data_IF_931369536871
#
_entry.id   IF_931369536871
#
_cell.length_a   1.000
_cell.length_b   1.000
_cell.length_c   1.000
_cell.angle_alpha   90.00
_cell.angle_beta   90.00
_cell.angle_gamma   90.00
#
_symmetry.space_group_name_H-M   'P 1'
#
loop_
_entity.id
_entity.type
_entity.pdbx_description
1 polymer ?
#
# COMPACT_ATOMS: atom_id res chain seq x y z
N UNK A 1 11.69 16.43 -5.15
CA UNK A 1 13.09 15.70 -4.77
C UNK A 1 13.15 14.41 -4.98
N UNK A 2 14.55 13.84 -4.81
CA UNK A 2 14.76 12.66 -5.73
C UNK A 2 15.69 11.71 -5.02
N UNK A 3 15.09 10.43 -4.53
CA UNK A 3 15.56 9.50 -3.25
C UNK A 3 15.29 8.25 -4.45
N UNK A 4 16.31 7.11 -3.98
CA UNK A 4 16.71 5.75 -3.84
C UNK A 4 14.86 5.39 -3.32
N UNK A 5 15.24 3.75 -4.21
CA UNK A 5 13.64 3.09 -3.67
C UNK A 5 14.27 2.20 -2.44
N UNK A 6 15.41 2.16 -1.88
CA UNK A 6 15.74 1.83 -0.58
C UNK A 6 15.15 3.01 0.53
N UNK A 7 15.58 4.17 -0.38
CA UNK A 7 15.35 4.87 1.16
C UNK A 7 13.73 5.24 1.14
N UNK A 8 12.79 5.12 0.00
CA UNK A 8 11.16 4.57 -0.03
C UNK A 8 11.04 3.58 0.85
N UNK A 9 11.87 2.73 1.06
CA UNK A 9 11.26 1.86 1.80
C UNK A 9 11.71 1.63 2.92
N UNK A 10 13.07 2.14 3.39
CA UNK A 10 12.87 2.18 4.40
C UNK A 10 12.26 3.68 5.52
N UNK A 11 11.64 4.40 4.79
CA UNK A 11 11.18 5.60 5.35
C UNK A 11 9.44 4.99 5.61
N UNK A 12 8.80 4.48 4.15
CA UNK A 12 7.61 3.72 4.25
C UNK A 12 7.36 2.64 5.69
N UNK A 13 8.78 2.31 6.09
CA UNK A 13 8.97 1.12 6.97
C UNK A 13 8.47 1.45 8.54
N UNK A 14 9.33 2.49 8.80
CA UNK A 14 9.29 3.69 9.77
C UNK A 14 8.03 4.03 10.19
N UNK A 15 7.51 5.09 9.18
CA UNK A 15 6.43 5.97 9.04
C UNK A 15 5.46 4.87 9.19
N UNK A 16 5.18 3.64 8.48
CA UNK A 16 4.08 3.09 9.05
C UNK A 16 4.05 2.22 10.69
N UNK A 17 5.32 1.83 10.84
CA UNK A 17 5.21 1.63 12.10
C UNK A 17 4.62 2.65 13.32
N UNK A 18 5.37 4.24 12.73
CA UNK A 18 5.13 5.42 13.62
C UNK A 18 3.60 5.20 13.98
N UNK A 19 2.72 5.10 12.55
CA UNK A 19 1.23 5.00 12.87
C UNK A 19 1.00 4.28 13.76
N UNK A 20 1.36 2.98 14.36
CA UNK A 20 1.10 2.22 15.16
C UNK A 20 0.60 1.01 14.25
N UNK A 21 1.01 0.50 13.15
CA UNK A 21 0.99 -0.85 12.72
C UNK A 21 1.55 -1.41 12.99
N UNK A 22 1.58 -3.18 13.13
CA UNK A 22 2.44 -4.40 13.88
C UNK A 22 3.70 -4.28 12.43
N UNK A 23 4.72 -5.33 13.16
CA UNK A 23 6.00 -5.33 12.09
C UNK A 23 5.13 -5.97 10.73
N UNK A 24 4.90 -6.81 10.78
CA UNK A 24 4.35 -7.85 9.29
C UNK A 24 3.65 -6.77 8.32
N UNK A 25 2.58 -6.02 8.66
CA UNK A 25 2.00 -4.63 8.19
C UNK A 25 2.57 -3.45 7.52
N UNK A 26 3.82 -3.39 8.21
CA UNK A 26 4.77 -1.83 8.65
C UNK A 26 5.72 -2.60 6.73
N UNK A 27 6.39 -4.03 7.31
CA UNK A 27 7.06 -4.37 6.14
C UNK A 27 6.42 -4.68 4.81
N UNK A 28 5.07 -4.99 4.72
CA UNK A 28 4.13 -4.96 3.69
C UNK A 28 3.83 -3.67 2.89
N UNK A 29 3.81 -2.82 3.99
CA UNK A 29 3.65 -1.29 3.23
C UNK A 29 4.89 -0.62 2.51
N UNK A 30 5.99 -1.36 3.46
CA UNK A 30 7.40 -0.83 2.66
C UNK A 30 7.28 -1.43 1.56
N UNK A 31 7.21 -2.56 1.70
CA UNK A 31 7.21 -3.33 0.04
C UNK A 31 6.46 -3.00 -1.11
N UNK A 32 4.95 -2.69 -0.56
CA UNK A 32 4.24 -2.11 -1.69
C UNK A 32 4.32 -0.69 -2.25
N UNK A 33 4.73 0.25 -0.90
CA UNK A 33 5.14 1.31 -1.85
C UNK A 33 6.53 1.17 -2.13
N UNK A 34 7.66 0.83 -2.32
CA UNK A 34 9.09 0.64 -3.25
C UNK A 34 8.53 0.30 -4.40
N UNK A 35 7.32 -1.17 -4.54
CA UNK A 35 6.94 -1.41 -5.84
C UNK A 35 6.17 -0.51 -6.68
N UNK A 36 5.36 0.41 -5.95
CA UNK A 36 4.51 1.15 -6.89
C UNK A 36 5.73 1.82 -7.67
N UNK A 37 6.36 2.91 -6.69
CA UNK A 37 7.53 3.93 -6.89
C UNK A 37 8.58 3.43 -8.54
N UNK A 38 9.01 1.84 -7.94
CA UNK A 38 9.63 1.22 -8.83
C UNK A 38 8.66 1.62 -10.76
N UNK A 39 7.41 1.31 -10.15
CA UNK A 39 6.98 0.98 -11.42
C UNK A 39 6.09 3.00 -12.34
N UNK A 40 7.12 3.90 -11.60
CA UNK A 40 6.39 4.75 -11.86
C UNK A 40 5.31 5.58 -11.58
N UNK A 41 4.62 5.05 -10.05
CA UNK A 41 3.52 5.20 -9.65
C UNK A 41 3.92 6.02 -8.23
N UNK A 42 3.22 7.20 -7.84
CA UNK A 42 3.74 7.92 -6.35
C UNK A 42 2.62 7.56 -5.19
N UNK A 43 3.58 5.94 -4.70
CA UNK A 43 3.56 4.96 -3.70
C UNK A 43 3.56 5.73 -2.58
N UNK A 44 4.45 7.10 -2.12
CA UNK A 44 4.62 7.66 -1.20
C UNK A 44 3.19 8.52 -0.80
N UNK A 45 2.81 9.44 -1.61
CA UNK A 45 1.72 9.81 -1.70
C UNK A 45 0.56 9.21 -1.49
N UNK A 46 0.12 7.85 -1.80
CA UNK A 46 -1.12 7.44 -0.99
C UNK A 46 -0.71 6.77 0.21
N UNK A 47 0.65 6.29 0.68
CA UNK A 47 0.87 5.70 1.93
C UNK A 47 0.83 7.09 2.75
N UNK A 48 1.18 8.41 2.53
CA UNK A 48 1.18 9.65 3.08
C UNK A 48 -0.27 10.07 4.07
N UNK A 49 -1.14 9.97 2.38
CA UNK A 49 -2.69 9.93 2.55
C UNK A 49 -3.63 8.65 3.37
N UNK A 50 -2.94 7.45 3.08
CA UNK A 50 -3.70 6.34 4.25
C UNK A 50 -3.16 6.57 5.73
N UNK A 51 -1.80 6.95 5.59
CA UNK A 51 -1.54 6.98 7.32
C UNK A 51 -2.27 8.38 7.82
N UNK A 52 -2.46 9.52 7.37
CA UNK A 52 -3.61 10.16 8.00
C UNK A 52 -4.70 9.98 7.91
N UNK A 53 -5.45 9.21 7.35
CA UNK A 53 -6.71 8.72 7.73
C UNK A 53 -6.91 8.16 8.85
N UNK A 54 -5.96 7.22 9.07
CA UNK A 54 -5.96 6.31 10.05
C UNK A 54 -5.39 6.63 11.39
N UNK A 55 -4.63 7.90 11.13
CA UNK A 55 -3.74 8.59 12.45
C UNK A 55 -4.64 8.79 13.44
N UNK A 56 -4.21 7.87 14.76
CA UNK A 56 -5.12 8.03 15.72
C UNK A 56 -6.31 7.17 15.99
N UNK A 57 -6.87 6.27 14.65
CA UNK A 57 -7.64 5.32 14.62
C UNK A 57 -6.89 4.00 15.07
N UNK A 58 -8.20 3.26 16.03
CA UNK A 58 -8.04 1.89 16.24
C UNK A 58 -8.11 0.90 14.94
N UNK A 59 -6.97 0.96 14.43
CA UNK A 59 -6.34 -0.35 13.24
C UNK A 59 -7.11 -1.17 13.20
N UNK A 60 -8.12 -2.04 14.68
CA UNK A 60 -8.20 -3.23 14.21
C UNK A 60 -9.91 -2.80 13.91
N UNK A 61 -10.72 -1.73 14.06
CA UNK A 61 -11.71 -1.17 13.65
C UNK A 61 -11.73 -1.14 11.59
N UNK A 62 -10.61 -1.33 11.17
CA UNK A 62 -10.05 -0.98 9.74
C UNK A 62 -9.84 -2.70 8.85
N UNK A 63 -9.77 -3.08 9.99
CA UNK A 63 -9.38 -5.01 9.76
C UNK A 63 -10.20 -4.91 8.41
N UNK A 64 -10.22 -6.05 7.70
CA UNK A 64 -10.77 -6.84 6.31
C UNK A 64 -11.57 -7.63 6.90
N UNK A 65 -12.99 -7.89 6.69
CA UNK A 65 -13.63 -9.45 6.95
C UNK A 65 -14.17 -9.67 5.48
N UNK A 66 -14.56 -10.53 5.22
CA UNK A 66 -15.26 -11.08 4.20
C UNK A 66 -16.63 -11.38 4.61
N UNK A 67 -17.90 -10.67 4.53
CA UNK A 67 -19.19 -10.89 4.53
C UNK A 67 -19.96 -11.75 3.23
N UNK A 68 -20.36 -12.42 2.89
CA UNK A 68 -21.47 -12.47 1.68
C UNK A 68 -20.58 -12.42 0.76
N UNK A 69 -19.06 -12.84 0.27
CA UNK A 69 -18.37 -12.96 -0.45
C UNK A 69 -18.11 -11.48 -0.72
N UNK A 70 -18.12 -10.20 -0.27
CA UNK A 70 -17.43 -8.92 -0.27
C UNK A 70 -16.64 -8.35 0.95
N UNK A 71 -15.02 -8.42 0.84
CA UNK A 71 -14.37 -7.87 2.00
C UNK A 71 -14.49 -6.18 2.07
N UNK A 72 -14.67 -5.61 3.43
CA UNK A 72 -15.12 -4.61 3.96
C UNK A 72 -14.47 -4.29 5.15
N UNK A 73 -13.91 -3.13 6.21
CA UNK A 73 -13.64 -3.21 7.13
C UNK A 73 -15.27 -3.56 7.81
N UNK A 74 -15.20 -3.60 9.31
CA UNK A 74 -16.39 -3.23 9.98
C UNK A 74 -17.08 -2.41 9.76
N UNK A 75 -15.93 -1.06 10.47
CA UNK A 75 -17.02 0.35 10.33
C UNK A 75 -15.85 1.48 9.42
N UNK A 76 -16.45 2.13 8.06
CA UNK A 76 -16.00 3.15 7.69
C UNK A 76 -15.28 2.61 6.45
N UNK A 77 -13.83 2.60 5.98
CA UNK A 77 -13.22 2.42 5.08
C UNK A 77 -12.20 1.18 5.53
N UNK A 78 -11.93 0.17 4.89
CA UNK A 78 -11.08 -0.84 4.99
C UNK A 78 -9.39 -0.38 4.84
N UNK A 79 -8.39 -0.47 5.63
CA UNK A 79 -7.34 -0.13 5.21
C UNK A 79 -6.50 -0.81 4.32
N UNK A 80 -5.93 -0.43 3.20
CA UNK A 80 -5.66 -1.07 1.99
C UNK A 80 -4.39 -2.06 2.20
N UNK A 81 -3.64 -1.76 3.04
CA UNK A 81 -2.57 -3.02 3.25
C UNK A 81 -2.75 -4.21 3.91
N UNK A 82 -3.95 -3.93 5.04
CA UNK A 82 -4.17 -5.47 5.89
C UNK A 82 -5.38 -5.59 4.84
N UNK A 83 -6.16 -5.47 4.12
CA UNK A 83 -6.91 -5.96 2.60
C UNK A 83 -6.19 -6.03 1.44
N UNK A 84 -5.12 -6.24 1.03
CA UNK A 84 -3.86 -6.86 0.10
C UNK A 84 -3.27 -7.95 1.32
N UNK A 85 -2.59 -7.66 2.07
CA UNK A 85 -2.52 -9.00 3.24
C UNK A 85 -3.29 -10.40 2.93
N UNK A 86 -4.54 -9.80 3.46
CA UNK A 86 -5.54 -11.07 3.60
C UNK A 86 -6.23 -11.74 2.22
N UNK A 87 -6.35 -10.49 0.82
CA UNK A 87 -6.28 -11.49 -0.07
C UNK A 87 -5.63 -11.88 -0.70
N UNK A 88 -4.05 -11.52 -0.42
CA UNK A 88 -2.66 -12.69 -0.68
C UNK A 88 -3.08 -13.86 -0.13
N UNK A 89 -2.95 -14.18 1.04
CA UNK A 89 -3.21 -14.87 2.28
C UNK A 89 -4.43 -15.88 1.17
N UNK A 90 -5.22 -15.29 0.43
CA UNK A 90 -6.02 -16.31 0.07
C UNK A 90 -5.78 -16.80 -1.42
N UNK A 91 -5.06 -16.38 -2.14
CA UNK A 91 -4.53 -16.15 -3.48
C UNK A 91 -4.86 -17.29 -4.30
N UNK A 92 -4.28 -19.01 -3.76
CA UNK A 92 -4.29 -20.03 -4.52
C UNK A 92 -6.25 -20.54 -4.25
N UNK A 93 -6.80 -20.25 -3.27
CA UNK A 93 -7.82 -20.70 -2.70
C UNK A 93 -9.11 -20.24 -3.71
N UNK A 94 -9.14 -18.79 -4.19
CA UNK A 94 -9.78 -18.04 -4.55
C UNK A 94 -9.36 -17.72 -6.23
N UNK A 95 -8.31 -19.04 -6.79
CA UNK A 95 -8.31 -18.43 -8.15
C UNK A 95 -9.46 -18.74 -9.22
N UNK A 96 -9.64 -17.88 -10.43
CA UNK A 96 -10.55 -17.43 -11.15
C UNK A 96 -11.79 -17.37 -10.69
N UNK A 97 -11.76 -17.06 -9.47
CA UNK A 97 -13.12 -15.53 -8.61
C UNK A 97 -13.02 -14.50 -8.81
N UNK A 98 -14.07 -13.45 -8.94
CA UNK A 98 -13.99 -12.08 -8.61
C UNK A 98 -13.49 -11.92 -7.37
N UNK A 99 -12.97 -10.92 -6.99
CA UNK A 99 -12.84 -10.26 -5.35
C UNK A 99 -13.43 -9.43 -5.43
N UNK A 100 -14.58 -8.70 -4.85
CA UNK A 100 -14.97 -7.26 -4.78
C UNK A 100 -14.81 -7.22 -3.19
N UNK A 101 -14.37 -5.96 -3.14
CA UNK A 101 -13.70 -5.11 -2.38
C UNK A 101 -14.12 -3.71 -1.85
N UNK A 102 -14.46 -3.08 -0.66
CA UNK A 102 -14.78 -1.81 -0.40
C UNK A 102 -15.36 -1.45 0.78
N UNK A 103 -16.09 -0.18 1.53
CA UNK A 103 -15.16 1.21 0.80
C UNK A 103 -13.92 0.99 1.13
N UNK A 104 -12.76 1.79 0.95
CA UNK A 104 -11.67 1.56 0.63
C UNK A 104 -10.67 3.12 0.56
N UNK A 105 -9.70 3.59 1.14
CA UNK A 105 -8.62 5.10 1.20
C UNK A 105 -7.88 4.33 -0.08
N UNK A 106 -7.05 5.00 -0.66
CA UNK A 106 -5.77 5.07 -1.97
C UNK A 106 -6.10 3.79 -2.23
N UNK A 107 -6.99 3.20 -3.03
CA UNK A 107 -6.99 1.78 -4.00
C UNK A 107 -5.81 1.14 -4.31
N UNK A 108 -4.70 2.09 -4.86
CA UNK A 108 -3.19 1.87 -5.31
C UNK A 108 -2.79 1.05 -4.85
N UNK A 109 -2.88 1.39 -3.01
CA UNK A 109 -1.90 0.40 -2.40
C UNK A 109 -2.06 -1.17 -2.17
N UNK A 110 -3.62 -1.45 -2.71
CA UNK A 110 -3.84 -3.06 -3.25
C UNK A 110 -2.99 -3.75 -4.13
N UNK A 111 -2.41 -2.91 -5.32
CA UNK A 111 -2.12 -3.08 -6.36
C UNK A 111 -0.84 -3.95 -6.27
N UNK A 112 0.04 -3.89 -5.33
CA UNK A 112 1.59 -4.51 -5.42
C UNK A 112 1.20 -5.79 -4.51
N UNK A 113 -0.15 -6.11 -3.55
CA UNK A 113 -0.83 -7.13 -3.35
C UNK A 113 -1.73 -8.24 -4.22
N UNK A 114 -2.03 -8.01 -4.82
CA UNK A 114 -2.82 -7.94 -6.10
C UNK A 114 -1.63 -8.46 -7.40
N UNK A 115 -0.21 -7.70 -7.69
CA UNK A 115 0.92 -8.36 -8.17
C UNK A 115 1.38 -9.85 -7.53
N UNK A 116 1.23 -9.71 -6.34
CA UNK A 116 1.59 -11.19 -5.81
C UNK A 116 0.92 -12.37 -6.06
N UNK A 117 -0.70 -11.51 -5.91
CA UNK A 117 -1.93 -12.74 -6.34
C UNK A 117 -1.45 -13.43 -7.71
N UNK A 118 -0.97 -12.38 -8.97
CA UNK A 118 -0.56 -12.78 -10.00
C UNK A 118 0.14 -13.87 -10.25
N UNK A 119 1.63 -13.36 -9.15
CA UNK A 119 2.57 -14.20 -9.20
C UNK A 119 2.41 -15.87 -9.04
N UNK A 120 1.26 -15.84 -7.70
CA UNK A 120 0.84 -16.86 -7.60
C UNK A 120 0.26 -17.93 -7.82
N UNK A 121 -0.76 -16.78 -9.01
CA UNK A 121 -1.95 -17.46 -9.93
C UNK A 121 -1.02 -17.86 -10.83
N UNK A 122 -0.11 -17.51 -11.62
CA UNK A 122 0.25 -18.01 -12.72
C UNK A 122 -0.05 -17.09 -13.95
N UNK A 123 -1.11 -15.89 -13.70
CA UNK A 123 -1.62 -14.93 -14.39
C UNK A 123 -1.82 -13.80 -14.13
N UNK A 124 -2.12 -12.89 -15.33
CA UNK A 124 -1.87 -11.81 -14.51
C UNK A 124 -3.33 -11.08 -14.10
N UNK A 125 -3.79 -9.87 -13.15
CA UNK A 125 -5.00 -9.98 -12.55
C UNK A 125 -4.84 -8.30 -13.16
N UNK A 126 -6.60 -7.74 -13.23
CA UNK A 126 -6.91 -7.26 -13.05
C UNK A 126 -7.66 -6.17 -12.05
N UNK A 127 -7.14 -4.98 -11.55
CA UNK A 127 -7.83 -4.23 -10.66
C UNK A 127 -8.74 -3.02 -11.49
N UNK A 128 -9.99 -2.70 -10.80
CA UNK A 128 -10.70 -1.77 -11.23
C UNK A 128 -11.61 -1.60 -10.07
N UNK A 129 -11.32 0.09 -9.60
CA UNK A 129 -11.91 0.89 -8.77
C UNK A 129 -12.43 2.37 -9.34
N UNK A 130 -13.72 2.11 -9.39
CA UNK A 130 -14.14 3.47 -9.70
C UNK A 130 -13.97 3.62 -12.00
N UNK A 131 -12.93 5.22 -12.01
CA UNK A 131 -12.86 5.11 -13.00
C UNK A 131 -11.21 4.23 -13.56
N UNK A 132 -10.61 4.32 -12.38
CA UNK A 132 -9.45 3.84 -12.28
C UNK A 132 -9.29 1.89 -12.52
N UNK A 133 -8.05 1.93 -13.30
CA UNK A 133 -7.52 0.56 -13.90
C UNK A 133 -6.68 0.31 -13.82
N UNK A 134 -6.26 -1.16 -13.01
CA UNK A 134 -4.80 -0.81 -13.35
C UNK A 134 -4.65 -3.14 -14.01
N UNK A 135 -3.87 -3.57 -14.48
CA UNK A 135 -3.35 -4.89 -15.03
C UNK A 135 -2.01 -4.97 -14.58
N UNK A 136 -1.86 -5.80 -13.78
CA UNK A 136 -0.48 -6.74 -13.66
C UNK A 136 -0.38 -8.12 -13.50
N UNK A 137 1.15 -8.27 -14.03
CA UNK A 137 1.43 -9.48 -14.53
C UNK A 137 2.22 -10.08 -13.05
N UNK A 138 2.44 -9.09 -12.17
CA UNK A 138 3.31 -9.47 -11.48
C UNK A 138 4.44 -8.31 -10.75
N UNK A 139 4.79 -8.32 -11.83
CA UNK A 139 6.55 -7.46 -11.84
C UNK A 139 6.08 -5.81 -12.65
N UNK A 140 5.08 -5.72 -13.51
CA UNK A 140 4.68 -4.56 -14.34
C UNK A 140 3.26 -4.15 -14.22
N UNK A 141 3.03 -3.02 -14.04
CA UNK A 141 2.01 -2.89 -13.70
C UNK A 141 1.06 -1.68 -15.40
N UNK A 142 0.05 -1.96 -15.47
CA UNK A 142 -0.79 -1.20 -16.75
C UNK A 142 -1.64 -0.46 -16.05
N UNK A 143 -1.62 1.27 -16.02
CA UNK A 143 -3.05 1.90 -15.29
C UNK A 143 -3.32 2.47 -16.76
N UNK A 144 -5.02 2.49 -16.12
CA UNK A 144 -6.03 3.56 -17.25
C UNK A 144 -6.76 4.50 -15.95
N UNK A 145 -6.94 5.88 -16.69
CA UNK A 145 -7.69 6.62 -16.00
C UNK A 145 -6.57 7.41 -14.83
N UNK A 146 -7.61 8.13 -13.87
CA UNK A 146 -6.94 8.51 -12.43
C UNK A 146 -6.67 7.90 -11.65
N UNK A 147 -5.72 8.15 -10.97
CA UNK A 147 -5.56 7.24 -9.91
C UNK A 147 -6.59 8.07 -8.28
N UNK A 148 -7.63 6.99 -8.12
CA UNK A 148 -8.85 7.35 -7.29
C UNK A 148 -8.33 7.35 -5.97
N UNK A 149 -8.01 8.46 -4.87
CA UNK A 149 -7.80 8.23 -3.48
C UNK A 149 -8.78 7.39 -2.60
N UNK A 150 -10.04 7.67 -3.44
CA UNK A 150 -11.21 6.84 -2.54
C UNK A 150 -11.92 5.99 -3.53
N UNK A 151 -12.31 5.01 -2.97
CA UNK A 151 -13.68 3.56 -3.99
C UNK A 151 -14.58 3.17 -2.73
N UNK A 152 -16.07 3.41 -3.15
CA UNK A 152 -16.61 2.61 -2.45
C UNK A 152 -16.74 0.88 -2.97
N UNK A 153 -16.56 0.58 -3.95
CA UNK A 153 -16.09 -0.49 -4.56
C UNK A 153 -15.19 -0.70 -5.45
N UNK A 154 -14.27 -1.83 -5.07
CA UNK A 154 -13.78 -2.33 -6.11
C UNK A 154 -13.08 -3.78 -6.55
N UNK A 155 -12.86 -3.81 -7.62
CA UNK A 155 -13.13 -5.23 -8.25
C UNK A 155 -11.68 -6.31 -8.23
N UNK A 156 -11.16 -7.47 -8.08
CA UNK A 156 -10.26 -7.63 -8.11
C UNK A 156 -10.48 -9.00 -9.03
N UNK A 157 -9.81 -9.08 -10.62
CA UNK A 157 -10.01 -10.15 -11.42
C UNK A 157 -9.52 -10.94 -12.02
N UNK A 158 -9.38 -12.00 -12.84
CA UNK A 158 -8.35 -12.45 -13.10
C UNK A 158 -8.39 -11.86 -14.68
N UNK A 159 -7.50 -11.82 -15.50
CA UNK A 159 -7.03 -10.97 -16.85
C UNK A 159 -5.82 -11.89 -17.71
N UNK A 160 -6.13 -11.58 -19.07
CA UNK A 160 -5.25 -12.35 -19.87
C UNK A 160 -3.90 -12.58 -20.10
N UNK A 161 -3.42 -10.74 -20.67
CA UNK A 161 -2.06 -9.90 -20.48
C UNK A 161 -2.22 -8.56 -20.20
N UNK A 162 -1.49 -8.36 -19.71
CA UNK A 162 -0.49 -6.95 -19.67
C UNK A 162 -0.13 -6.28 -21.46
N UNK A 163 -0.97 -5.15 -21.49
CA UNK A 163 -0.73 -4.62 -23.20
C UNK A 163 0.43 -3.96 -22.93
N UNK A 164 0.21 -2.85 -22.31
CA UNK A 164 1.29 -1.48 -22.11
C UNK A 164 1.97 -1.52 -20.77
N UNK A 165 2.39 -2.17 -20.21
CA UNK A 165 3.57 -2.18 -18.89
C UNK A 165 4.21 -0.52 -18.97
N UNK A 166 4.30 -0.10 -17.77
CA UNK A 166 4.73 1.13 -16.92
C UNK A 166 6.26 0.56 -17.40
N UNK A 167 7.43 1.63 -17.61
CA UNK A 167 9.01 1.36 -17.75
C UNK A 167 9.14 1.21 -16.12
N UNK A 168 10.06 0.87 -15.53
CA UNK A 168 10.58 0.40 -14.62
C UNK A 168 11.41 1.68 -14.06
N UNK A 169 11.76 2.61 -13.13
CA UNK A 169 12.52 3.26 -12.48
C UNK A 169 13.22 3.21 -11.19
N UNK A 170 14.67 3.36 -11.12
CA UNK A 170 15.27 3.17 -9.96
C UNK A 170 15.56 4.06 -8.95
N UNK A 171 14.08 4.93 -9.14
CA UNK A 171 14.52 6.32 -7.81
C UNK A 171 13.02 7.01 -8.16
N UNK A 172 12.71 7.25 -6.95
CA UNK A 172 11.22 7.69 -6.94
C UNK A 172 11.49 9.56 -6.62
N UNK A 173 10.53 10.40 -6.74
CA UNK A 173 10.41 11.88 -6.74
C UNK A 173 9.67 12.69 -6.33
N UNK A 174 9.24 11.85 -4.65
CA UNK A 174 7.94 12.21 -3.84
C UNK A 174 8.14 13.96 -3.94
N UNK A 175 6.64 14.37 -3.62
CA UNK A 175 6.60 16.04 -2.88
C UNK A 175 7.08 16.23 -1.57
N UNK A 176 7.96 17.44 -1.77
CA UNK A 176 8.92 16.84 0.07
C UNK A 176 7.49 17.37 0.67
N UNK A 177 6.55 17.78 0.96
CA UNK A 177 5.01 17.66 1.34
C UNK A 177 4.97 16.23 1.91
N UNK A 178 4.72 15.39 0.65
CA UNK A 178 4.49 14.32 1.28
C UNK A 178 5.56 13.74 2.49
N UNK A 179 6.98 14.06 1.56
CA UNK A 179 8.24 13.25 2.45
C UNK A 179 8.28 13.62 3.68
N UNK A 180 7.98 15.03 3.96
CA UNK A 180 7.77 15.41 5.65
C UNK A 180 6.82 15.01 6.14
N UNK A 181 5.49 14.63 5.82
CA UNK A 181 4.30 13.63 6.91
C UNK A 181 5.20 12.20 6.92
N UNK A 182 5.94 11.39 5.88
CA UNK A 182 6.37 10.08 6.38
C UNK A 182 7.35 10.10 7.66
N UNK A 183 7.95 11.28 7.01
CA UNK A 183 8.90 11.65 8.31
C UNK A 183 8.22 12.14 9.56
N UNK A 184 7.44 12.24 9.89
CA UNK A 184 6.39 12.80 11.21
C UNK A 184 6.00 11.94 11.56
N UNK A 185 5.55 11.24 10.92
CA UNK A 185 5.06 9.81 11.15
C UNK A 185 6.08 8.81 11.53
N UNK A 186 7.24 8.47 10.75
CA UNK A 186 8.88 7.94 11.52
C UNK A 186 9.05 8.41 12.70
N UNK A 187 9.09 9.42 12.96
CA UNK A 187 9.73 10.47 14.18
C UNK A 187 8.69 9.61 15.25
N UNK A 188 7.55 9.43 15.15
CA UNK A 188 6.82 8.75 16.37
C UNK A 188 7.68 7.15 16.65
N UNK A 189 8.68 6.67 15.88
CA UNK A 189 8.99 5.75 16.27
C UNK A 189 10.73 5.39 17.67
N UNK A 190 11.23 7.02 17.67
CA UNK A 190 12.11 6.96 18.14
C UNK A 190 11.53 7.45 19.57
N UNK A 191 13.11 6.55 20.14
CA UNK A 191 12.84 7.32 21.44
C UNK A 191 12.95 8.57 22.29
N UNK A 192 12.24 8.48 23.11
CA UNK A 192 12.49 10.18 23.85
C UNK A 192 13.88 10.84 24.31
N UNK A 193 14.37 11.46 23.78
CA UNK A 193 15.43 11.77 24.48
C UNK A 193 15.89 11.96 25.74
N UNK A 194 16.03 10.92 26.17
CA UNK A 194 16.16 11.19 27.71
C UNK A 194 17.77 11.84 28.37
N UNK A 195 17.50 12.84 29.55
CA UNK A 195 18.59 12.91 29.82
C UNK A 195 20.05 12.47 30.26
N UNK A 196 20.03 11.17 30.05
CA UNK A 196 21.10 10.08 30.23
C UNK A 196 21.67 10.72 28.24
N UNK A 197 21.31 10.41 27.66
CA UNK A 197 21.48 10.82 26.13
C UNK A 197 21.80 11.71 25.63
N UNK A 198 21.33 12.99 27.04
CA UNK A 198 22.32 14.89 27.33
C UNK A 198 23.32 14.22 27.75
N UNK A 199 23.45 13.78 29.00
CA UNK A 199 24.67 14.04 29.64
C UNK A 199 26.02 12.73 29.15
N UNK A 200 25.46 12.38 28.27
CA UNK A 200 26.64 11.31 26.97
C UNK A 200 26.71 11.92 25.65
N UNK A 201 26.68 13.07 25.86
CA UNK A 201 27.03 13.61 24.49
C UNK A 201 28.52 13.31 24.29
N UNK A 202 28.81 12.85 23.25
CA UNK A 202 30.37 12.03 22.19
C UNK A 202 31.14 13.16 23.00
N UNK A 203 32.17 13.11 24.43
CA UNK A 203 33.19 13.31 24.56
C UNK A 203 34.61 12.48 24.04
#
# INVERSE_FOLDING_TARGET
MNVSLNEVEALAKKATRGAGYPWGLAEDAAKAVRFLCSNGVDGCAALAGTLRVFDGAQLHNRMPRQVDGFWQAETGDACPIALGAALLDRAGLTTGQVQTVGPIVHPILLVPFIAQIALVNGCAMRFHAGSFQVVTDGKFIETLGAISEHADTARVEQEGKLKAPNSHVSRATPDAAVWDVLNAFAHKTYAPATEESRRKGAG
#
